data_IF_871407097177
#
_entry.id   IF_871407097177
#
_cell.length_a   1.000
_cell.length_b   1.000
_cell.length_c   1.000
_cell.angle_alpha   90.00
_cell.angle_beta   90.00
_cell.angle_gamma   90.00
#
_symmetry.space_group_name_H-M   'P 1'
#
loop_
_entity.id
_entity.type
_entity.pdbx_description
1 polymer ?
#
# COMPACT_ATOMS: atom_id res chain seq x y z
N UNK A 1 -15.64 -19.23 -3.33
CA UNK A 1 -16.80 -20.23 -3.36
C UNK A 1 -16.18 -21.70 -4.31
N UNK A 2 -16.15 -21.64 -5.12
CA UNK A 2 -15.95 -22.69 -6.15
C UNK A 2 -14.89 -23.32 -6.16
N UNK A 3 -13.60 -22.64 -5.91
CA UNK A 3 -12.20 -22.50 -5.77
C UNK A 3 -12.08 -23.01 -4.06
N UNK A 4 -12.90 -23.21 -3.40
CA UNK A 4 -12.40 -23.97 -2.19
C UNK A 4 -12.22 -22.72 -1.13
N UNK A 5 -12.44 -21.36 -1.47
CA UNK A 5 -12.32 -20.40 -0.75
C UNK A 5 -13.77 -20.27 0.49
N UNK A 6 -12.72 -20.08 1.75
CA UNK A 6 -14.27 -19.98 2.84
C UNK A 6 -13.85 -18.48 3.39
N UNK A 7 -12.15 -17.75 3.10
CA UNK A 7 -12.85 -16.36 3.18
C UNK A 7 -11.82 -15.46 2.42
N UNK A 8 -11.89 -14.61 2.37
CA UNK A 8 -11.30 -13.13 1.72
C UNK A 8 -10.83 -11.86 2.37
N UNK A 9 -9.86 -11.69 1.93
CA UNK A 9 -9.48 -9.86 2.57
C UNK A 9 -8.94 -8.83 1.57
N UNK A 10 -10.29 -8.68 0.95
CA UNK A 10 -9.94 -7.45 -0.47
C UNK A 10 -9.32 -6.14 0.26
N UNK A 11 -8.71 -5.32 -0.61
CA UNK A 11 -8.34 -4.23 -0.35
C UNK A 11 -9.70 -3.18 -0.53
N UNK A 12 -9.89 -2.53 0.24
CA UNK A 12 -10.90 -0.92 1.15
C UNK A 12 -10.12 0.18 0.27
N UNK A 13 -10.22 0.74 -0.43
CA UNK A 13 -9.44 2.03 -1.25
C UNK A 13 -9.55 3.05 -0.66
N UNK A 14 -9.34 3.65 0.43
CA UNK A 14 -9.10 5.37 0.50
C UNK A 14 -8.89 5.85 -1.01
N UNK A 15 -9.61 7.13 -1.36
CA UNK A 15 -9.32 8.20 -2.09
C UNK A 15 -8.96 9.80 -1.54
N UNK A 16 -8.27 10.13 -2.09
CA UNK A 16 -7.81 11.88 -1.71
C UNK A 16 -9.38 12.42 -1.37
N UNK A 17 -9.19 12.77 -0.25
CA UNK A 17 -10.29 13.68 0.05
C UNK A 17 -11.62 12.54 0.64
N UNK A 18 -11.55 11.29 0.68
CA UNK A 18 -12.33 10.83 1.33
C UNK A 18 -12.13 10.24 2.89
N UNK A 19 -13.34 9.97 4.19
CA UNK A 19 -12.85 9.67 5.06
C UNK A 19 -12.52 7.99 5.04
N UNK A 20 -11.73 7.77 5.84
CA UNK A 20 -11.80 6.08 6.21
C UNK A 20 -12.84 5.38 6.80
N UNK A 21 -13.99 5.83 7.23
CA UNK A 21 -15.04 5.59 8.40
C UNK A 21 -16.54 5.54 6.57
N UNK A 22 -16.09 6.52 5.56
CA UNK A 22 -16.91 6.58 4.40
C UNK A 22 -16.70 5.15 3.56
N UNK A 23 -15.39 4.74 3.40
CA UNK A 23 -14.75 4.09 2.73
C UNK A 23 -15.06 2.75 2.93
N UNK A 24 -15.10 2.55 4.56
CA UNK A 24 -15.41 0.93 4.82
C UNK A 24 -16.66 0.56 5.08
N UNK A 25 -17.83 1.73 5.13
CA UNK A 25 -18.95 1.28 4.69
C UNK A 25 -19.63 0.91 3.68
N UNK A 26 -18.67 1.72 2.43
CA UNK A 26 -18.93 1.51 1.48
C UNK A 26 -18.84 0.30 0.86
N UNK A 27 -17.39 -0.26 1.04
CA UNK A 27 -17.02 -1.36 1.18
C UNK A 27 -17.83 -2.83 1.86
N UNK A 28 -17.93 -2.25 3.20
CA UNK A 28 -18.75 -3.56 4.06
C UNK A 28 -20.95 -3.53 3.12
N UNK A 29 -21.14 -2.38 2.38
CA UNK A 29 -21.98 -2.84 2.14
C UNK A 29 -22.12 -3.28 0.70
N UNK A 30 -20.92 -2.87 -0.26
CA UNK A 30 -20.68 -3.89 -1.54
C UNK A 30 -20.62 -5.76 -1.17
N UNK A 31 -20.00 -5.56 -0.04
CA UNK A 31 -20.02 -7.49 1.08
C UNK A 31 -21.04 -7.74 1.48
N UNK A 32 -21.97 -7.31 1.81
CA UNK A 32 -23.23 -7.68 2.50
C UNK A 32 -24.09 -9.03 1.74
N UNK A 33 -23.61 -9.01 0.60
CA UNK A 33 -23.74 -10.39 -0.32
C UNK A 33 -22.89 -11.26 -0.26
N UNK A 34 -21.75 -11.38 0.10
CA UNK A 34 -20.91 -12.75 0.63
C UNK A 34 -21.49 -13.58 1.35
N UNK A 35 -21.23 -14.62 0.91
CA UNK A 35 -21.39 -16.21 1.58
C UNK A 35 -20.09 -16.98 1.97
N UNK A 36 -19.12 -16.45 2.33
CA UNK A 36 -17.76 -16.59 3.01
C UNK A 36 -17.33 -15.39 3.92
N UNK A 37 -17.10 -15.79 4.73
CA UNK A 37 -16.43 -14.54 5.55
C UNK A 37 -15.56 -13.92 4.84
N UNK A 38 -15.82 -12.57 5.40
CA UNK A 38 -14.69 -11.57 4.48
C UNK A 38 -13.86 -10.37 5.80
N UNK A 39 -13.05 -9.73 5.43
CA UNK A 39 -12.31 -8.13 6.21
C UNK A 39 -11.90 -8.14 5.45
N UNK A 40 -11.06 -6.52 5.64
CA UNK A 40 -10.46 -5.65 4.51
C UNK A 40 -8.75 -4.85 5.00
N UNK A 41 -8.03 -5.13 3.83
CA UNK A 41 -7.05 -4.61 4.27
C UNK A 41 -7.26 -3.45 3.95
N UNK A 42 -7.11 -2.26 4.38
CA UNK A 42 -7.67 -0.61 4.34
C UNK A 42 -6.15 0.08 3.63
N UNK A 43 -6.23 0.40 2.00
CA UNK A 43 -5.86 1.47 1.87
C UNK A 43 -5.92 2.49 2.14
N UNK A 44 -4.83 3.34 2.32
CA UNK A 44 -4.34 4.83 3.34
C UNK A 44 -3.73 5.75 2.23
N UNK A 45 -3.99 6.66 1.58
CA UNK A 45 -3.78 7.28 0.43
C UNK A 45 -3.93 8.66 0.94
N UNK A 46 -4.78 9.23 1.52
CA UNK A 46 -4.68 10.62 1.87
C UNK A 46 -4.72 10.77 4.03
N UNK A 47 -3.41 10.49 4.60
CA UNK A 47 -3.53 10.20 5.91
C UNK A 47 -3.51 11.89 6.27
N UNK A 48 -4.47 12.34 7.02
CA UNK A 48 -5.01 14.05 7.51
C UNK A 48 -4.80 13.58 8.61
N UNK A 49 -4.33 14.57 9.72
CA UNK A 49 -4.14 14.47 10.90
C UNK A 49 -5.69 13.57 11.23
N UNK A 50 -7.22 13.79 11.23
CA UNK A 50 -8.02 13.31 11.53
C UNK A 50 -7.90 11.83 11.04
N UNK A 51 -7.67 11.20 10.13
CA UNK A 51 -7.44 10.39 9.57
C UNK A 51 -6.32 9.51 10.79
N UNK A 52 -5.50 10.10 10.48
CA UNK A 52 -4.10 8.87 12.10
C UNK A 52 -4.69 9.33 13.26
N UNK A 53 -5.49 10.12 14.16
CA UNK A 53 -5.39 10.07 15.19
C UNK A 53 -6.95 9.79 15.82
N UNK A 54 -7.62 9.52 14.71
CA UNK A 54 -9.46 9.07 14.75
C UNK A 54 -9.73 7.75 13.88
N UNK A 55 -9.41 7.75 12.98
CA UNK A 55 -10.17 7.21 11.78
C UNK A 55 -9.43 5.33 11.38
N UNK A 56 -8.41 5.69 11.94
CA UNK A 56 -7.22 4.26 11.96
C UNK A 56 -7.48 3.76 13.33
N UNK A 57 -7.36 4.25 14.37
CA UNK A 57 -7.35 3.46 15.16
C UNK A 57 -9.18 3.14 15.64
N UNK A 58 -10.26 3.51 15.03
CA UNK A 58 -11.02 2.71 15.04
C UNK A 58 -11.24 1.90 13.80
N UNK A 59 -11.16 1.67 12.61
CA UNK A 59 -11.14 1.21 12.06
C UNK A 59 -10.23 -0.01 12.62
N UNK A 60 -9.05 -0.13 13.14
CA UNK A 60 -8.19 -1.28 14.12
C UNK A 60 -9.42 -1.88 14.99
N UNK A 61 -10.30 -0.80 15.67
CA UNK A 61 -11.16 -1.59 16.91
C UNK A 61 -12.06 -1.99 16.50
N UNK A 62 -12.76 -1.31 15.02
CA UNK A 62 -13.75 -2.54 14.34
C UNK A 62 -13.01 -3.90 13.60
N UNK A 63 -11.81 -4.28 13.56
CA UNK A 63 -11.33 -5.68 13.44
C UNK A 63 -10.18 -4.88 12.06
N UNK A 64 -10.08 -4.16 11.15
CA UNK A 64 -9.30 -3.43 10.46
C UNK A 64 -8.06 -3.92 10.84
N UNK A 65 -7.03 -4.86 10.79
CA UNK A 65 -5.63 -4.99 11.55
C UNK A 65 -4.44 -4.43 11.11
N UNK A 66 -4.87 -4.69 9.50
CA UNK A 66 -3.70 -4.16 8.12
C UNK A 66 -4.09 -2.93 7.70
N UNK A 67 -3.24 -2.12 7.69
CA UNK A 67 -3.05 -1.05 6.31
C UNK A 67 -2.32 -0.88 5.29
N UNK A 68 -2.18 -0.92 3.87
CA UNK A 68 -1.58 -0.73 2.57
C UNK A 68 -1.34 0.84 2.48
N UNK A 69 -0.28 0.85 1.92
CA UNK A 69 0.16 2.05 1.30
C UNK A 69 1.18 1.71 -0.06
N UNK A 70 1.22 3.08 -0.89
CA UNK A 70 2.02 3.17 -2.15
C UNK A 70 2.97 4.03 -2.22
N UNK A 71 4.18 3.56 -2.80
CA UNK A 71 5.25 4.86 -3.10
C UNK A 71 5.39 5.19 -4.52
N UNK A 72 4.29 4.55 -5.51
CA UNK A 72 4.03 5.03 -6.46
C UNK A 72 2.50 5.16 -6.56
N UNK A 73 2.58 5.71 -8.21
CA UNK A 73 0.90 6.05 -8.46
C UNK A 73 0.49 7.47 -8.07
N UNK A 74 0.48 8.31 -8.93
CA UNK A 74 -0.19 9.51 -8.59
C UNK A 74 -1.32 10.08 -7.51
N UNK A 75 -2.41 9.09 -7.87
CA UNK A 75 -3.91 8.69 -7.11
C UNK A 75 -3.49 7.95 -5.25
N UNK A 76 -2.46 7.21 -5.05
CA UNK A 76 -2.27 6.45 -4.13
C UNK A 76 -1.11 6.89 -3.10
N UNK A 77 -0.18 7.66 -4.03
CA UNK A 77 1.49 7.58 -3.38
C UNK A 77 1.35 8.93 -2.24
N UNK A 78 2.07 7.95 -1.16
CA UNK A 78 2.07 8.93 0.10
C UNK A 78 3.38 9.17 0.40
N UNK A 79 3.93 10.51 0.88
CA UNK A 79 5.77 10.97 0.92
C UNK A 79 6.44 9.95 1.76
N UNK A 80 7.22 10.25 2.37
CA UNK A 80 8.17 9.18 3.46
C UNK A 80 7.43 10.24 5.34
N UNK A 81 7.33 11.31 4.98
CA UNK A 81 6.85 11.81 6.37
C UNK A 81 5.53 11.17 6.94
N UNK A 82 4.58 11.36 5.57
CA UNK A 82 3.17 10.39 6.20
C UNK A 82 3.19 8.84 5.98
N UNK A 83 4.56 8.68 5.30
CA UNK A 83 4.51 6.76 5.49
C UNK A 83 5.16 6.66 7.16
N UNK A 84 6.20 7.92 7.67
CA UNK A 84 6.51 7.21 8.65
C UNK A 84 5.09 7.80 10.16
N UNK A 85 4.07 8.69 9.91
CA UNK A 85 2.82 8.90 9.98
C UNK A 85 2.18 8.01 10.61
N UNK A 86 2.16 6.95 9.12
CA UNK A 86 1.41 5.82 9.12
C UNK A 86 1.55 4.69 10.31
N UNK A 87 3.12 4.23 10.07
CA UNK A 87 4.24 3.09 10.73
C UNK A 87 3.89 3.35 12.08
N UNK A 88 4.02 4.97 12.21
CA UNK A 88 4.06 5.17 13.85
C UNK A 88 2.37 4.77 14.63
N UNK A 89 1.65 5.61 13.70
CA UNK A 89 -0.15 5.14 14.39
C UNK A 89 -0.20 3.01 14.47
N UNK A 90 -0.05 2.84 13.33
CA UNK A 90 0.32 1.54 12.74
C UNK A 90 0.76 0.64 14.20
N UNK A 91 1.73 1.02 14.86
CA UNK A 91 2.59 0.26 15.57
C UNK A 91 1.81 0.81 16.90
N UNK A 92 1.57 1.79 17.33
CA UNK A 92 0.57 1.87 18.97
C UNK A 92 -0.33 1.00 18.95
N UNK A 93 -1.34 0.71 17.91
CA UNK A 93 -2.48 0.28 17.85
C UNK A 93 -2.44 -1.11 17.27
N UNK A 94 -1.22 -1.54 17.17
CA UNK A 94 -0.71 -3.31 17.00
C UNK A 94 -1.26 -3.57 15.92
N UNK A 95 -1.50 -2.75 14.58
CA UNK A 95 -1.96 -2.26 13.46
C UNK A 95 -0.42 -3.16 12.40
N UNK A 96 -0.71 -4.30 11.54
CA UNK A 96 0.62 -4.22 9.96
C UNK A 96 0.42 -3.27 9.14
N UNK A 97 1.58 -2.29 9.01
CA UNK A 97 1.73 -1.44 7.57
C UNK A 97 2.00 -2.31 6.34
N UNK A 98 1.33 -2.44 5.65
CA UNK A 98 2.05 -3.24 4.30
C UNK A 98 2.32 -1.88 2.96
N UNK A 99 3.20 -2.35 2.40
CA UNK A 99 3.79 -1.15 1.40
C UNK A 99 4.40 -1.70 -0.26
N UNK A 100 3.41 -1.10 -1.16
CA UNK A 100 3.88 -1.39 -2.55
C UNK A 100 5.15 -0.37 -2.65
N UNK A 101 5.88 -0.83 -2.80
CA UNK A 101 7.69 -0.15 -2.77
C UNK A 101 7.88 0.16 -4.23
N UNK A 102 7.68 1.06 -4.82
CA UNK A 102 8.50 1.18 -5.99
C UNK A 102 8.71 2.47 -6.17
N UNK A 103 9.83 3.19 -6.85
CA UNK A 103 10.04 4.70 -6.80
C UNK A 103 9.55 5.38 -7.79
N UNK A 104 8.56 6.48 -7.60
CA UNK A 104 7.67 6.66 -8.57
C UNK A 104 8.41 7.99 -9.75
N UNK A 105 9.74 8.16 -9.15
CA UNK A 105 10.36 9.26 -9.78
C UNK A 105 11.32 8.90 -10.92
N UNK A 106 11.67 7.42 -10.45
CA UNK A 106 12.35 6.55 -11.71
C UNK A 106 11.08 6.13 -13.02
N UNK A 107 10.14 5.55 -12.24
CA UNK A 107 9.14 4.85 -13.05
C UNK A 107 8.65 5.90 -14.21
N UNK A 108 8.13 7.21 -14.12
CA UNK A 108 7.46 8.18 -13.92
C UNK A 108 8.70 8.94 -15.12
N UNK A 109 10.23 8.79 -14.97
CA UNK A 109 11.00 9.62 -15.64
C UNK A 109 11.38 8.32 -17.26
N UNK A 110 11.26 7.26 -16.90
CA UNK A 110 11.38 5.94 -17.71
C UNK A 110 9.88 6.12 -19.15
N UNK A 111 8.65 6.09 -18.18
CA UNK A 111 7.43 5.82 -18.65
C UNK A 111 7.31 7.20 -20.00
N UNK A 112 7.64 8.42 -19.40
CA UNK A 112 8.21 9.76 -20.02
C UNK A 112 8.90 9.45 -21.45
N UNK A 113 9.71 8.91 -21.10
CA UNK A 113 11.43 8.46 -22.06
C UNK A 113 10.42 7.69 -22.92
N UNK A 114 9.80 6.36 -22.51
CA UNK A 114 9.30 5.59 -23.98
C UNK A 114 8.30 5.59 -24.78
N UNK A 115 7.15 6.74 -23.74
CA UNK A 115 6.29 7.64 -24.91
C UNK A 115 6.95 8.59 -25.41
N UNK A 116 7.88 9.10 -25.52
CA UNK A 116 8.45 9.80 -26.33
C UNK A 116 8.97 9.32 -27.53
N UNK A 117 9.70 8.51 -27.36
CA UNK A 117 10.39 7.74 -27.89
C UNK A 117 8.90 6.62 -28.89
N UNK A 118 7.84 6.88 -28.76
CA UNK A 118 6.85 6.03 -29.65
C UNK A 118 6.49 4.20 -28.79
N UNK A 119 7.29 3.79 -27.58
CA UNK A 119 7.06 2.61 -27.22
C UNK A 119 6.51 2.47 -26.19
N UNK A 120 4.85 2.39 -26.55
CA UNK A 120 3.87 2.35 -26.58
C UNK A 120 2.96 1.21 -26.03
N UNK A 121 3.42 -0.16 -26.73
CA UNK A 121 3.28 -1.31 -26.57
C UNK A 121 3.28 -1.63 -25.45
N UNK A 122 2.32 -3.15 -24.70
CA UNK A 122 2.06 -3.37 -23.29
C UNK A 122 3.23 -3.87 -23.10
N UNK A 123 3.80 -4.80 -24.03
CA UNK A 123 5.42 -5.61 -23.45
C UNK A 123 6.72 -4.30 -22.64
N UNK A 124 6.07 -2.48 -22.78
CA UNK A 124 7.36 -2.03 -22.62
C UNK A 124 6.72 -1.80 -20.79
N UNK A 125 6.09 -2.40 -20.74
CA UNK A 125 5.47 -1.92 -19.26
C UNK A 125 6.73 -2.46 -17.77
N UNK A 126 6.85 -3.59 -18.36
CA UNK A 126 8.29 -4.45 -17.48
C UNK A 126 9.76 -3.31 -17.58
N UNK A 127 9.67 -2.44 -18.62
CA UNK A 127 10.74 -1.72 -19.11
C UNK A 127 11.00 -0.24 -18.32
N UNK A 128 9.15 0.13 -18.18
CA UNK A 128 9.34 1.18 -17.03
C UNK A 128 9.17 1.18 -16.18
N UNK A 129 9.49 -0.47 -15.33
CA UNK A 129 9.01 -0.44 -13.55
C UNK A 129 10.83 -1.20 -13.49
N UNK A 130 11.90 -0.52 -13.85
CA UNK A 130 13.14 -1.52 -13.82
C UNK A 130 12.91 -2.04 -12.05
N UNK A 131 13.91 -2.98 -11.64
CA UNK A 131 14.46 -3.55 -10.60
C UNK A 131 15.24 -2.96 -9.57
N UNK A 132 15.69 -2.01 -10.28
CA UNK A 132 16.37 -0.66 -9.14
C UNK A 132 15.35 0.48 -8.58
N UNK A 133 14.37 0.41 -9.28
CA UNK A 133 13.08 1.22 -8.94
C UNK A 133 12.30 0.46 -8.07
N UNK A 134 12.05 -0.55 -7.66
CA UNK A 134 12.08 -1.49 -6.53
C UNK A 134 12.99 -1.64 -5.41
N UNK A 135 14.16 -1.98 -5.52
CA UNK A 135 15.08 -2.38 -4.79
C UNK A 135 15.20 -0.89 -3.85
N UNK A 136 15.68 0.31 -4.49
CA UNK A 136 15.55 1.32 -3.74
C UNK A 136 13.98 1.72 -2.68
N UNK A 137 13.20 1.67 -3.69
CA UNK A 137 12.21 1.81 -2.55
C UNK A 137 11.54 1.27 -1.60
N UNK A 138 12.10 -0.49 -1.48
CA UNK A 138 11.88 -1.16 -0.41
C UNK A 138 13.45 -0.94 0.65
N UNK A 139 14.29 -0.75 0.47
CA UNK A 139 15.80 0.15 1.13
C UNK A 139 15.11 1.03 2.19
N UNK A 140 14.70 2.12 1.09
CA UNK A 140 14.02 3.09 1.85
C UNK A 140 12.85 2.99 2.91
N UNK A 141 12.15 2.24 2.50
CA UNK A 141 10.62 1.78 3.15
C UNK A 141 11.27 1.07 4.43
N UNK A 142 11.82 0.41 4.46
CA UNK A 142 12.27 -0.81 5.35
C UNK A 142 13.07 0.04 6.48
N UNK A 143 13.98 0.69 5.99
CA UNK A 143 14.79 2.09 6.69
C UNK A 143 13.73 2.80 7.92
N UNK A 144 13.00 3.44 7.13
CA UNK A 144 12.04 4.22 7.69
C UNK A 144 11.09 3.58 8.89
N UNK A 145 10.71 2.32 8.43
CA UNK A 145 10.22 1.44 9.56
C UNK A 145 11.24 0.99 10.85
N UNK A 146 12.34 0.78 9.95
CA UNK A 146 13.38 0.55 11.17
C UNK A 146 13.51 1.48 12.66
N UNK A 147 13.64 2.22 11.82
CA UNK A 147 13.83 4.03 12.61
C UNK A 147 12.85 4.28 13.58
N UNK A 148 11.72 3.98 13.50
CA UNK A 148 10.45 4.44 14.31
C UNK A 148 9.97 2.71 14.56
N UNK A 149 10.79 1.66 14.34
CA UNK A 149 10.12 0.48 15.19
C UNK A 149 9.15 -0.23 14.78
N UNK A 150 8.15 -0.04 13.65
CA UNK A 150 7.54 -0.40 13.24
C UNK A 150 7.56 -1.60 11.99
N UNK A 151 6.52 -2.74 12.67
CA UNK A 151 7.07 -3.91 11.51
C UNK A 151 6.04 -3.53 10.09
N UNK A 152 6.60 -3.98 9.40
CA UNK A 152 6.34 -3.22 8.08
C UNK A 152 6.30 -4.87 7.38
N UNK A 153 5.16 -5.08 6.21
CA UNK A 153 5.26 -6.09 5.34
C UNK A 153 5.39 -5.67 4.09
N UNK A 154 6.62 -5.74 3.06
CA UNK A 154 6.65 -5.72 1.66
C UNK A 154 6.23 -6.70 0.79
N UNK A 155 5.32 -6.21 -0.06
CA UNK A 155 3.92 -7.10 -0.83
C UNK A 155 4.73 -7.79 -1.73
N UNK A 156 4.62 -8.54 -2.69
CA UNK A 156 4.88 -8.78 -3.96
C UNK A 156 6.54 -8.77 -4.36
N UNK A 157 7.21 -8.75 -3.71
CA UNK A 157 8.68 -8.51 -4.20
C UNK A 157 9.20 -9.42 -5.53
N UNK A 158 9.54 -8.49 -6.30
CA UNK A 158 9.64 -9.31 -7.42
C UNK A 158 11.34 -9.23 -7.85
N UNK A 159 12.39 -8.97 -7.36
CA UNK A 159 13.54 -8.68 -7.78
C UNK A 159 14.17 -9.30 -6.85
N UNK A 160 15.45 -9.87 -6.98
CA UNK A 160 16.51 -10.80 -6.20
C UNK A 160 17.06 -9.87 -5.17
N UNK A 161 17.35 -8.44 -5.55
CA UNK A 161 17.84 -7.40 -4.77
C UNK A 161 17.18 -6.92 -3.64
N UNK A 162 15.65 -6.69 -4.36
CA UNK A 162 14.66 -6.49 -3.54
C UNK A 162 14.09 -7.56 -1.77
N UNK A 163 14.71 -8.98 -2.47
CA UNK A 163 14.33 -9.78 -1.26
C UNK A 163 15.47 -9.78 -0.52
N UNK A 164 16.82 -9.71 -0.89
CA UNK A 164 17.71 -9.61 -0.34
C UNK A 164 18.13 -8.37 0.91
N UNK A 165 17.56 -7.06 0.20
CA UNK A 165 17.17 -6.48 1.56
C UNK A 165 16.10 -6.45 2.15
N UNK A 166 15.71 -7.12 2.42
CA UNK A 166 14.37 -7.55 3.08
C UNK A 166 14.62 -9.07 4.13
N UNK A 167 15.62 -9.76 3.58
CA UNK A 167 16.47 -10.52 4.24
C UNK A 167 17.46 -10.18 5.30
N UNK A 168 18.39 -8.87 5.57
CA UNK A 168 19.12 -7.99 5.82
C UNK A 168 18.76 -7.09 7.08
#
# INVERSE_FOLDING_TARGET
VFGGNTSFIPFAAQHRGQSVRGTLETYHERARKSVIDYSFHLIVSDPTEQVLAEELPEAFEGGITSFKVFLTYDKLIVSDEALLDILVTARKHGALTMTHAENNALIKWMVSRLVAGGYTAPKFHAVSHPGAAEAEAISRATRLANFVGAPLLIVHVSTDEGANIVAD
#
